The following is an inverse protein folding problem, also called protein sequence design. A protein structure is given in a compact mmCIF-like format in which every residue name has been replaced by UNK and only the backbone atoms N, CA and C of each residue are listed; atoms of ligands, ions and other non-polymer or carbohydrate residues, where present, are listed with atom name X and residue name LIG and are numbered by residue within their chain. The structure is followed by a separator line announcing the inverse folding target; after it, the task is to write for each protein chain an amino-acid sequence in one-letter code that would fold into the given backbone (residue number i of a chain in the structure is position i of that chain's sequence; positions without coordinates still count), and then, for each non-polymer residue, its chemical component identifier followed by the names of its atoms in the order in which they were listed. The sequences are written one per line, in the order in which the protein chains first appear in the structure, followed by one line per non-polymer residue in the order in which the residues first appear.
data_IF_453288800801
#
_entry.id   IF_453288800801
#
_cell.length_a   1.000
_cell.length_b   1.000
_cell.length_c   1.000
_cell.angle_alpha   90.00
_cell.angle_beta   90.00
_cell.angle_gamma   90.00
#
_symmetry.space_group_name_H-M   'P 1'
#
loop_
_entity.id
_entity.type
_entity.pdbx_description
1 polymer ?
#
# COMPACT_ATOMS: atom_id res chain seq x y z
N UNK A 1 -7.15 -29.32 14.23
CA UNK A 1 -7.91 -27.86 14.94
C UNK A 1 -7.40 -27.21 13.65
N UNK A 2 -8.39 -26.08 13.34
CA UNK A 2 -8.21 -24.93 12.12
C UNK A 2 -7.33 -23.96 13.05
N UNK A 3 -6.29 -23.36 12.39
CA UNK A 3 -5.52 -22.21 12.89
C UNK A 3 -6.40 -21.39 12.87
N UNK A 4 -6.54 -20.02 14.09
CA UNK A 4 -7.43 -18.73 13.96
C UNK A 4 -6.96 -17.70 12.84
N UNK A 5 -8.08 -17.50 11.68
CA UNK A 5 -7.36 -16.48 11.10
C UNK A 5 -7.13 -14.88 11.51
N UNK A 6 -6.34 -14.43 10.99
CA UNK A 6 -5.84 -12.97 11.23
C UNK A 6 -5.96 -12.35 10.21
N UNK A 7 -6.61 -11.78 9.63
CA UNK A 7 -6.69 -10.27 8.59
C UNK A 7 -6.44 -9.40 9.02
N UNK A 8 -5.26 -8.72 8.63
CA UNK A 8 -4.97 -7.29 9.31
C UNK A 8 -4.47 -6.27 7.70
N UNK A 9 -4.88 -4.71 7.62
CA UNK A 9 -4.15 -4.14 6.71
C UNK A 9 -3.54 -2.59 6.81
N UNK A 10 -3.07 -2.41 6.40
CA UNK A 10 -3.10 -0.70 6.16
C UNK A 10 -3.92 0.07 5.22
N UNK A 11 -4.48 1.24 5.48
CA UNK A 11 -5.10 2.02 4.58
C UNK A 11 -4.15 2.34 3.04
N UNK A 12 -5.09 1.97 1.90
CA UNK A 12 -4.38 2.47 1.12
C UNK A 12 -4.14 3.76 0.67
N UNK A 13 -2.52 3.66 0.09
CA UNK A 13 -1.64 4.75 -0.31
C UNK A 13 -2.39 5.81 -1.47
N UNK A 14 -2.33 6.94 -1.55
CA UNK A 14 -2.71 7.92 -2.33
C UNK A 14 -1.77 8.27 -3.35
N UNK A 15 -1.32 7.53 -4.40
CA UNK A 15 0.11 7.44 -5.18
C UNK A 15 0.15 9.41 -5.84
N UNK A 16 -0.15 10.35 -5.62
CA UNK A 16 0.12 11.18 -6.31
C UNK A 16 0.66 11.89 -6.83
N UNK A 17 2.00 11.10 -5.95
CA UNK A 17 3.37 11.53 -5.71
C UNK A 17 4.27 10.56 -5.23
N UNK A 18 5.47 10.63 -4.60
CA UNK A 18 6.61 9.62 -4.42
C UNK A 18 5.87 9.10 -2.78
N UNK A 19 6.40 7.74 -2.46
CA UNK A 19 6.26 7.28 -1.21
C UNK A 19 6.99 8.48 -0.04
N UNK A 20 6.55 8.68 1.19
CA UNK A 20 7.20 9.45 2.12
C UNK A 20 7.16 8.57 3.92
N UNK A 21 7.81 9.30 4.54
CA UNK A 21 8.01 8.03 5.98
C UNK A 21 6.55 7.81 6.14
N UNK A 22 5.46 8.59 6.40
CA UNK A 22 4.20 8.03 6.87
C UNK A 22 3.57 6.85 6.43
N UNK A 23 4.02 6.47 4.90
CA UNK A 23 3.54 5.63 4.40
C UNK A 23 4.40 4.34 4.88
N UNK A 24 5.48 4.64 4.91
CA UNK A 24 6.67 3.73 5.48
C UNK A 24 6.11 3.36 6.44
N UNK A 25 6.08 3.78 7.78
CA UNK A 25 5.72 3.89 8.72
C UNK A 25 4.56 3.01 9.45
N UNK A 26 3.62 2.99 8.28
CA UNK A 26 2.12 2.86 8.55
C UNK A 26 2.89 0.66 8.03
N UNK A 27 3.16 0.80 6.66
CA UNK A 27 3.74 -0.17 6.25
C UNK A 27 4.33 -1.07 7.52
N UNK A 28 5.48 -0.42 7.90
CA UNK A 28 6.69 -1.40 8.89
C UNK A 28 5.53 -1.63 10.33
N UNK A 29 4.72 -0.73 10.40
CA UNK A 29 4.05 -1.21 11.77
C UNK A 29 3.09 -2.05 11.60
N UNK A 30 2.17 -2.04 10.43
CA UNK A 30 1.19 -3.19 10.13
C UNK A 30 2.20 -4.39 9.71
N UNK A 31 3.38 -4.59 9.23
CA UNK A 31 4.06 -5.63 8.89
C UNK A 31 4.75 -6.18 10.10
N UNK A 32 4.88 -5.94 10.85
CA UNK A 32 5.44 -5.91 12.31
C UNK A 32 4.14 -6.69 13.24
N UNK A 33 2.97 -6.24 12.91
CA UNK A 33 1.99 -7.10 13.85
C UNK A 33 1.28 -8.23 13.09
N UNK A 34 0.99 -8.00 11.68
CA UNK A 34 1.15 -9.54 11.11
C UNK A 34 2.16 -10.81 11.11
N UNK A 35 3.53 -10.21 11.25
CA UNK A 35 4.63 -11.41 11.72
C UNK A 35 4.68 -11.72 13.05
N UNK A 36 4.39 -10.68 13.88
CA UNK A 36 4.15 -11.43 15.42
C UNK A 36 2.62 -12.03 15.69
N UNK A 37 1.30 -12.13 14.72
CA UNK A 37 0.78 -13.13 14.77
C UNK A 37 0.81 -14.41 14.19
N UNK A 38 1.72 -14.02 13.02
CA UNK A 38 2.30 -15.75 12.19
C UNK A 38 3.12 -16.73 13.46
N UNK A 39 4.01 -15.85 14.05
CA UNK A 39 4.52 -16.22 15.43
C UNK A 39 3.71 -16.80 16.27
N UNK A 40 3.06 -16.21 16.65
CA UNK A 40 1.71 -16.80 17.52
C UNK A 40 0.66 -17.94 16.95
N UNK A 41 0.91 -18.31 16.12
CA UNK A 41 0.23 -20.05 15.19
C UNK A 41 -0.61 -19.54 14.39
N UNK A 42 -1.07 -18.05 14.05
CA UNK A 42 -2.26 -17.75 13.44
C UNK A 42 -2.29 -17.61 11.80
N UNK A 43 -3.39 -17.71 11.41
CA UNK A 43 -3.35 -17.97 9.72
C UNK A 43 -3.36 -16.92 9.42
N UNK A 44 -2.41 -15.86 9.05
CA UNK A 44 -2.56 -14.64 8.66
C UNK A 44 -2.76 -13.94 6.84
N UNK A 45 -3.13 -13.20 6.90
CA UNK A 45 -2.99 -12.22 6.01
C UNK A 45 -2.81 -10.79 5.94
N UNK A 46 -1.91 -10.50 5.17
CA UNK A 46 -2.16 -9.57 5.74
C UNK A 46 -1.99 -8.42 4.15
N UNK A 47 -3.15 -7.18 3.86
CA UNK A 47 -2.54 -6.54 2.38
C UNK A 47 -2.59 -5.21 2.18
N UNK A 48 -1.99 -4.39 1.64
CA UNK A 48 -1.65 -3.20 1.15
C UNK A 48 -2.01 -2.53 -0.03
N UNK A 49 -2.20 -1.50 -0.07
CA UNK A 49 -2.11 -1.11 -2.10
C UNK A 49 -2.50 0.24 -2.19
N UNK A 50 -3.13 0.53 -3.27
CA UNK A 50 -3.07 2.40 -3.74
C UNK A 50 -4.38 2.79 -3.86
N UNK A 51 -4.60 4.46 -3.57
CA UNK A 51 -6.00 4.64 -4.19
C UNK A 51 -5.53 5.67 -5.43
N UNK A 52 -6.14 5.29 -6.47
CA UNK A 52 -5.82 5.99 -7.69
C UNK A 52 -6.47 6.41 -8.64
N UNK A 53 -7.95 6.84 -7.73
CA UNK A 53 -8.81 7.53 -8.23
C UNK A 53 -8.58 8.81 -7.66
N UNK A 54 -9.73 10.22 -9.05
CA UNK A 54 -9.67 11.13 -8.24
C UNK A 54 -9.24 12.25 -8.65
N UNK A 55 -9.30 13.71 -8.70
CA UNK A 55 -9.17 14.78 -9.42
C UNK A 55 -7.80 15.06 -9.43
N UNK A 56 -6.88 14.70 -8.07
CA UNK A 56 -5.30 15.12 -8.15
C UNK A 56 -4.57 14.38 -8.97
N UNK A 57 -5.23 12.76 -9.02
CA UNK A 57 -4.59 12.31 -9.75
C UNK A 57 -4.00 12.42 -11.43
N UNK A 58 -5.52 13.12 -11.82
CA UNK A 58 -5.71 13.58 -12.83
C UNK A 58 -4.92 14.65 -13.42
N UNK A 59 -4.39 15.76 -12.19
CA UNK A 59 -4.23 16.90 -12.31
C UNK A 59 -3.03 16.89 -12.50
N UNK A 60 -2.23 15.82 -11.40
CA UNK A 60 -1.00 15.39 -11.68
C UNK A 60 -0.70 14.61 -12.99
N UNK A 61 -0.94 13.88 -13.51
CA UNK A 61 -1.10 13.07 -14.75
C UNK A 61 -0.90 14.27 -16.08
N UNK A 62 -2.11 15.01 -16.71
CA UNK A 62 -2.32 16.42 -16.65
C UNK A 62 -0.84 17.14 -16.54
N UNK A 63 -0.39 17.66 -16.01
CA UNK A 63 0.96 18.45 -15.86
C UNK A 63 2.24 17.18 -15.85
N UNK A 64 1.95 16.49 -15.61
CA UNK A 64 3.76 15.17 -16.20
C UNK A 64 3.04 15.10 -17.95
N UNK A 65 2.13 15.27 -19.02
CA UNK A 65 1.74 15.01 -19.98
C UNK A 65 1.66 13.21 -20.09
N UNK A 66 1.02 12.48 -18.87
CA UNK A 66 0.62 11.38 -19.42
C UNK A 66 -0.90 11.12 -18.62
N UNK A 67 -1.44 9.74 -19.13
CA UNK A 67 -2.92 9.07 -18.97
C UNK A 67 -2.86 9.13 -17.27
N UNK A 68 -3.54 9.04 -16.59
CA UNK A 68 -4.14 8.76 -15.21
C UNK A 68 -3.96 7.14 -15.09
N UNK A 69 -3.74 6.63 -15.63
CA UNK A 69 -3.37 5.02 -15.80
C UNK A 69 -2.06 5.26 -15.64
N UNK A 70 -1.32 5.69 -16.62
CA UNK A 70 -0.01 5.55 -17.02
C UNK A 70 1.01 5.82 -15.68
N UNK A 71 0.28 7.51 -15.03
CA UNK A 71 0.52 7.78 -13.37
C UNK A 71 0.39 7.00 -12.62
N UNK A 72 -0.71 6.22 -12.59
CA UNK A 72 -0.79 5.21 -11.24
C UNK A 72 -0.16 4.38 -11.36
N UNK A 73 -0.05 3.40 -12.70
CA UNK A 73 0.84 2.66 -13.08
C UNK A 73 2.25 2.54 -12.36
N UNK A 74 2.62 3.50 -12.99
CA UNK A 74 4.24 4.15 -12.27
C UNK A 74 4.06 4.46 -10.54
N UNK A 75 3.29 4.89 -10.21
CA UNK A 75 3.50 5.53 -9.23
C UNK A 75 3.11 4.51 -8.09
N UNK A 76 2.11 3.72 -8.19
CA UNK A 76 1.67 2.26 -7.72
C UNK A 76 2.90 0.93 -7.53
N UNK A 77 4.15 1.58 -8.67
CA UNK A 77 4.89 0.55 -8.44
C UNK A 77 6.03 1.24 -7.69
N UNK A 78 6.36 2.38 -7.33
CA UNK A 78 7.24 2.92 -6.00
C UNK A 78 6.96 2.42 -4.81
N UNK A 79 5.37 2.82 -4.62
CA UNK A 79 4.93 2.15 -3.31
C UNK A 79 5.09 0.44 -3.41
N UNK A 80 5.20 0.06 -4.13
CA UNK A 80 5.31 -1.55 -4.22
C UNK A 80 6.85 -1.87 -3.92
N UNK A 81 7.38 -0.85 -4.37
CA UNK A 81 9.06 -0.98 -4.32
C UNK A 81 9.36 -0.67 -2.66
N UNK A 82 8.77 0.13 -2.13
CA UNK A 82 8.57 0.83 -0.30
C UNK A 82 8.34 -0.54 -0.13
N UNK A 83 7.31 -0.93 0.00
CA UNK A 83 6.82 -2.64 0.52
C UNK A 83 7.40 -3.52 0.66
N UNK A 84 8.62 -3.62 -0.40
CA UNK A 84 9.20 -4.79 -0.31
C UNK A 84 10.59 -4.99 0.65
#
# INVERSE_FOLDING_TARGET
MSRQTFYITTAIAYPNGVPHIGHAYEAIATDALARFQRLDGKDVFFLTGTDEHGQKMIQTAQKENMTPMDLATRNAARFKEMDQ
#
